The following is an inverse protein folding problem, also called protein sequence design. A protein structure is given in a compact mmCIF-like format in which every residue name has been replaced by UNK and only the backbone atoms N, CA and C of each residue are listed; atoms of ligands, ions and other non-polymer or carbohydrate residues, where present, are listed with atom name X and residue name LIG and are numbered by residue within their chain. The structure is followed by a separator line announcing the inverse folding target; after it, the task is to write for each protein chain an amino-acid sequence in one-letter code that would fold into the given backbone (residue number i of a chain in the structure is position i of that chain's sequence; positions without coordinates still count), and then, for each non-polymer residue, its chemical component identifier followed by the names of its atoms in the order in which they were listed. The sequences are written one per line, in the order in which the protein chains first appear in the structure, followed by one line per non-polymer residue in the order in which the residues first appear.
data_IF_306958954562
#
_entry.id   IF_306958954562
#
_cell.length_a   1.000
_cell.length_b   1.000
_cell.length_c   1.000
_cell.angle_alpha   90.00
_cell.angle_beta   90.00
_cell.angle_gamma   90.00
#
_symmetry.space_group_name_H-M   'P 1'
#
loop_
_entity.id
_entity.type
_entity.pdbx_description
1 polymer ?
#
# COMPACT_ATOMS: atom_id res chain seq x y z
N UNK A 1 -30.73 3.03 62.42
CA UNK A 1 -30.26 1.43 61.69
C UNK A 1 -28.51 1.24 61.59
N UNK A 2 -28.20 0.52 62.30
CA UNK A 2 -26.64 0.75 61.73
C UNK A 2 -26.33 -0.20 60.71
N UNK A 3 -25.73 -0.07 60.05
CA UNK A 3 -25.32 -0.33 58.57
C UNK A 3 -24.17 -1.42 58.83
N UNK A 4 -24.67 -2.84 57.75
CA UNK A 4 -23.78 -3.50 58.04
C UNK A 4 -23.45 -4.22 56.74
N UNK A 5 -21.77 -4.20 56.47
CA UNK A 5 -21.58 -4.51 55.37
C UNK A 5 -21.48 -6.40 55.13
N UNK A 6 -21.51 -6.55 54.05
CA UNK A 6 -21.91 -7.79 53.31
C UNK A 6 -20.88 -8.30 53.40
N UNK A 7 -20.49 -9.47 53.99
CA UNK A 7 -19.09 -10.00 53.51
C UNK A 7 -18.83 -10.64 52.04
N UNK A 8 -17.92 -10.43 51.41
CA UNK A 8 -17.30 -10.60 50.18
C UNK A 8 -16.84 -11.58 50.15
N UNK A 9 -17.12 -13.06 49.82
CA UNK A 9 -16.75 -14.15 49.80
C UNK A 9 -15.61 -14.30 48.65
N UNK A 10 -14.23 -14.47 48.76
CA UNK A 10 -12.88 -14.55 47.98
C UNK A 10 -13.50 -16.28 47.20
N UNK A 11 -13.81 -16.09 45.94
CA UNK A 11 -13.54 -17.13 45.07
C UNK A 11 -12.17 -17.83 45.48
N UNK A 12 -11.89 -18.76 45.87
CA UNK A 12 -10.12 -19.05 45.64
C UNK A 12 -10.25 -20.36 44.38
N UNK A 13 -10.12 -19.82 43.24
CA UNK A 13 -10.15 -20.26 42.51
C UNK A 13 -8.48 -21.55 42.56
N UNK A 14 -8.58 -22.77 42.86
CA UNK A 14 -7.13 -23.00 43.08
C UNK A 14 -6.83 -23.67 41.61
N UNK A 15 -6.22 -23.13 40.43
CA UNK A 15 -6.19 -24.07 39.37
C UNK A 15 -4.92 -24.82 39.86
N UNK A 16 -4.95 -26.21 39.49
CA UNK A 16 -3.67 -26.90 39.80
C UNK A 16 -2.36 -26.97 38.98
N UNK A 17 -1.62 -26.40 39.08
CA UNK A 17 -0.20 -25.96 38.16
C UNK A 17 0.11 -27.17 36.80
N UNK A 18 -0.31 -28.37 37.40
CA UNK A 18 -0.62 -29.34 36.56
C UNK A 18 -1.71 -29.23 35.42
N UNK A 19 -2.67 -28.91 35.69
CA UNK A 19 -3.79 -28.69 34.69
C UNK A 19 -3.65 -27.34 33.78
N UNK A 20 -3.13 -26.25 34.16
CA UNK A 20 -2.94 -25.40 33.77
C UNK A 20 -1.42 -25.70 32.66
N UNK A 21 -1.16 -26.19 32.93
CA UNK A 21 0.37 -26.69 31.86
C UNK A 21 0.02 -27.60 31.23
N UNK A 22 -1.38 -28.67 31.22
CA UNK A 22 -1.63 -29.54 30.90
C UNK A 22 -2.32 -28.54 29.25
N UNK A 23 -3.00 -28.08 29.81
CA UNK A 23 -4.32 -27.10 28.94
C UNK A 23 -2.92 -26.07 27.81
N UNK A 24 -2.08 -25.55 28.42
CA UNK A 24 -1.30 -24.84 27.63
C UNK A 24 -0.80 -25.79 26.85
N UNK A 25 0.16 -26.79 27.09
CA UNK A 25 0.70 -28.14 26.21
C UNK A 25 -0.55 -28.45 25.06
N UNK A 26 -1.44 -28.86 25.48
CA UNK A 26 -2.84 -29.22 24.59
C UNK A 26 -2.71 -27.96 23.69
N UNK A 27 -3.40 -27.06 23.88
CA UNK A 27 -3.46 -25.76 22.63
C UNK A 27 -2.31 -25.58 22.26
N UNK A 28 -1.04 -25.46 22.44
CA UNK A 28 -0.10 -25.37 21.73
C UNK A 28 0.07 -26.47 20.40
N UNK A 29 0.30 -27.75 20.98
CA UNK A 29 -0.18 -29.33 20.11
C UNK A 29 -1.26 -28.75 19.39
N UNK A 30 -2.23 -28.64 19.60
CA UNK A 30 -3.46 -27.99 18.45
C UNK A 30 -3.14 -27.49 17.49
N UNK A 31 -2.93 -26.02 18.15
CA UNK A 31 -2.19 -25.03 17.37
C UNK A 31 -1.36 -25.17 16.18
N UNK A 32 -0.64 -26.13 16.30
CA UNK A 32 0.54 -26.55 15.54
C UNK A 32 0.61 -27.58 14.41
N UNK A 33 -0.63 -28.37 15.02
CA UNK A 33 -1.69 -29.40 14.12
C UNK A 33 -2.55 -28.41 13.47
N UNK A 34 -3.12 -27.20 13.60
CA UNK A 34 -3.86 -26.83 13.05
C UNK A 34 -3.11 -25.66 11.95
N UNK A 35 -1.67 -25.10 12.08
CA UNK A 35 -1.33 -24.75 11.55
C UNK A 35 -0.11 -25.82 10.38
N UNK A 36 0.27 -26.82 10.52
CA UNK A 36 0.74 -27.97 9.65
C UNK A 36 -0.43 -28.48 8.93
N UNK A 37 -1.79 -28.66 8.96
CA UNK A 37 -2.94 -28.99 8.04
C UNK A 37 -3.12 -28.12 7.58
N UNK A 38 -3.02 -26.36 8.25
CA UNK A 38 -3.17 -25.25 6.67
C UNK A 38 -2.49 -25.21 5.58
N UNK A 39 -1.17 -25.28 6.20
CA UNK A 39 0.25 -25.19 5.12
C UNK A 39 0.03 -26.83 4.33
N UNK A 40 -0.20 -27.45 4.84
CA UNK A 40 -0.43 -29.05 4.21
C UNK A 40 -1.30 -28.84 2.68
N UNK A 41 -2.72 -28.19 3.12
CA UNK A 41 -4.16 -28.06 2.57
C UNK A 41 -3.90 -26.70 1.61
N UNK A 42 -3.06 -25.66 2.18
CA UNK A 42 -2.48 -24.32 0.96
C UNK A 42 -1.54 -25.00 -0.17
N UNK A 43 -0.68 -25.74 0.44
CA UNK A 43 0.26 -26.40 -0.51
C UNK A 43 -0.76 -27.76 -1.38
N UNK A 44 -2.00 -28.43 -0.85
CA UNK A 44 -1.83 -29.23 -1.85
C UNK A 44 -3.27 -28.76 -2.69
N UNK A 45 -4.04 -27.11 -2.25
CA UNK A 45 -4.62 -26.82 -3.35
C UNK A 45 -4.21 -25.78 -3.93
N UNK A 46 -3.65 -25.26 -3.83
CA UNK A 46 -2.25 -23.87 -4.37
C UNK A 46 -1.96 -24.64 -5.30
N UNK A 47 -0.75 -26.20 -5.31
CA UNK A 47 -0.30 -26.61 -6.08
C UNK A 47 -1.19 -27.21 -7.36
N UNK A 48 -2.35 -27.74 -6.70
CA UNK A 48 -3.38 -28.58 -7.71
C UNK A 48 -4.52 -28.11 -8.01
N UNK A 49 -4.97 -27.02 -7.54
CA UNK A 49 -6.07 -25.69 -8.97
C UNK A 49 -5.15 -25.62 -9.70
N UNK A 50 -5.99 -26.01 -10.84
CA UNK A 50 -4.81 -25.81 -12.29
C UNK A 50 -4.18 -24.00 -12.29
N UNK A 51 -2.77 -24.01 -11.93
CA UNK A 51 -2.17 -22.32 -11.39
C UNK A 51 -2.09 -21.87 -13.13
N UNK A 52 -2.98 -21.75 -13.67
CA UNK A 52 -3.02 -20.73 -15.08
C UNK A 52 -2.47 -19.94 -15.55
N UNK A 53 -3.20 -18.66 -14.36
CA UNK A 53 -2.44 -17.68 -14.35
C UNK A 53 -1.47 -17.63 -13.54
N UNK A 54 -0.70 -17.94 -12.29
CA UNK A 54 0.31 -17.92 -12.03
C UNK A 54 1.43 -18.76 -12.19
N UNK A 55 1.32 -20.07 -12.88
CA UNK A 55 2.49 -20.58 -14.07
C UNK A 55 2.65 -19.34 -15.42
N UNK A 56 1.34 -19.02 -15.10
CA UNK A 56 1.89 -18.19 -16.90
C UNK A 56 2.52 -16.78 -16.38
N UNK A 57 2.32 -16.31 -14.69
CA UNK A 57 3.28 -15.10 -14.03
C UNK A 57 4.47 -15.52 -14.05
N UNK A 58 4.85 -17.00 -13.70
CA UNK A 58 6.47 -17.22 -13.66
C UNK A 58 6.63 -17.80 -14.85
N UNK A 59 6.22 -18.17 -15.86
CA UNK A 59 6.74 -18.28 -17.11
C UNK A 59 7.16 -16.74 -17.61
N UNK A 60 5.96 -15.68 -17.50
CA UNK A 60 6.61 -14.53 -18.23
C UNK A 60 7.67 -13.37 -17.11
N UNK A 61 8.05 -13.96 -15.86
CA UNK A 61 8.95 -14.16 -15.06
C UNK A 61 10.19 -14.72 -15.00
N UNK A 62 10.25 -15.90 -15.89
CA UNK A 62 10.93 -17.02 -16.08
C UNK A 62 11.94 -17.19 -17.28
N UNK A 63 10.89 -16.68 -18.26
CA UNK A 63 11.07 -16.33 -19.36
C UNK A 63 11.22 -15.04 -19.16
N UNK A 64 12.86 -14.51 -19.96
CA UNK A 64 12.92 -13.15 -20.03
C UNK A 64 11.93 -12.60 -21.20
N UNK A 65 11.07 -11.59 -21.18
CA UNK A 65 10.43 -11.47 -22.53
C UNK A 65 11.38 -11.76 -23.31
N UNK A 66 10.90 -12.64 -24.79
CA UNK A 66 11.72 -12.31 -25.98
C UNK A 66 11.99 -10.82 -26.46
N UNK A 67 12.99 -10.38 -26.25
CA UNK A 67 13.36 -8.97 -26.90
C UNK A 67 13.45 -9.08 -28.16
N UNK A 68 11.83 -8.61 -28.35
CA UNK A 68 11.46 -7.58 -29.23
C UNK A 68 12.78 -6.98 -29.42
N UNK A 69 13.61 -6.94 -30.48
CA UNK A 69 14.69 -5.89 -30.15
C UNK A 69 14.46 -4.77 -29.39
N UNK A 70 14.54 -4.25 -28.38
CA UNK A 70 14.19 -3.16 -27.50
C UNK A 70 14.82 -1.93 -28.31
N UNK A 71 14.37 -1.36 -29.32
CA UNK A 71 15.05 -0.47 -29.30
C UNK A 71 15.85 0.31 -28.74
N UNK A 72 17.01 0.58 -29.10
CA UNK A 72 17.95 0.80 -28.41
C UNK A 72 17.73 2.77 -27.57
N UNK A 73 17.04 3.12 -28.19
CA UNK A 73 16.23 4.51 -27.62
C UNK A 73 15.14 4.21 -26.80
N UNK A 74 14.48 2.97 -26.70
CA UNK A 74 13.32 3.62 -25.48
C UNK A 74 13.88 3.78 -24.03
N UNK A 75 14.65 3.63 -23.64
CA UNK A 75 15.22 4.21 -22.32
C UNK A 75 15.84 5.19 -22.26
N UNK A 76 16.28 5.88 -24.03
CA UNK A 76 16.50 7.04 -23.76
C UNK A 76 15.44 8.05 -24.29
N UNK A 77 14.62 7.63 -25.02
CA UNK A 77 12.76 8.15 -25.16
C UNK A 77 12.85 8.06 -23.78
N UNK A 78 12.28 7.48 -22.92
CA UNK A 78 11.84 7.72 -21.41
C UNK A 78 11.82 8.40 -20.85
N UNK A 79 13.72 8.32 -20.57
CA UNK A 79 14.90 9.43 -19.86
C UNK A 79 14.35 10.90 -20.36
N UNK A 80 14.02 10.93 -21.34
CA UNK A 80 14.28 12.52 -22.58
C UNK A 80 12.65 12.78 -21.70
N UNK A 81 11.49 12.15 -21.74
CA UNK A 81 9.94 12.33 -20.99
C UNK A 81 9.72 12.80 -20.25
N UNK A 82 10.84 11.66 -18.96
CA UNK A 82 10.80 12.23 -17.77
C UNK A 82 11.30 13.63 -17.55
N UNK A 83 12.26 13.90 -18.27
CA UNK A 83 13.25 15.17 -18.15
C UNK A 83 12.15 16.25 -17.98
N UNK A 84 11.76 15.87 -19.31
CA UNK A 84 10.48 17.14 -20.15
C UNK A 84 9.13 17.18 -18.73
N UNK A 85 9.06 16.30 -18.12
CA UNK A 85 7.92 16.15 -17.28
C UNK A 85 8.37 16.36 -15.93
N UNK A 86 9.55 16.72 -15.59
CA UNK A 86 10.40 17.16 -14.41
C UNK A 86 10.19 18.85 -14.30
N UNK A 87 10.60 19.30 -15.78
CA UNK A 87 10.90 20.27 -15.97
C UNK A 87 9.66 21.50 -15.71
N UNK A 88 8.57 20.89 -16.30
CA UNK A 88 7.27 21.17 -16.49
C UNK A 88 7.00 21.26 -14.86
N UNK A 89 6.73 20.21 -13.98
CA UNK A 89 6.13 20.13 -12.66
C UNK A 89 7.14 21.54 -11.71
N UNK A 90 8.23 21.28 -12.57
CA UNK A 90 9.33 22.18 -11.31
C UNK A 90 8.88 24.09 -11.67
N UNK A 91 8.27 24.30 -13.10
CA UNK A 91 7.89 25.74 -13.39
C UNK A 91 6.81 25.71 -12.89
N UNK A 92 6.12 24.60 -12.42
CA UNK A 92 4.15 24.92 -11.73
C UNK A 92 4.95 25.24 -10.34
N UNK A 93 5.46 24.42 -9.40
CA UNK A 93 5.53 24.16 -8.11
C UNK A 93 6.82 25.80 -7.83
N UNK A 94 7.25 26.80 -9.01
CA UNK A 94 7.95 27.88 -9.05
C UNK A 94 6.85 28.70 -8.81
N UNK A 95 5.84 28.43 -9.97
CA UNK A 95 4.47 29.74 -10.12
C UNK A 95 3.68 29.31 -8.45
N UNK A 96 3.65 28.12 -8.24
CA UNK A 96 2.85 28.01 -6.42
C UNK A 96 3.25 28.35 -5.51
N UNK A 97 4.95 28.87 -5.26
CA UNK A 97 5.34 29.45 -4.36
C UNK A 97 5.90 30.94 -4.36
N UNK A 98 6.05 31.18 -5.14
CA UNK A 98 6.46 32.47 -5.69
C UNK A 98 5.38 33.44 -4.90
N UNK A 99 5.21 34.25 -4.18
CA UNK A 99 4.36 35.09 -3.30
C UNK A 99 3.99 36.31 -4.24
N UNK A 100 4.28 36.75 -5.36
CA UNK A 100 4.01 37.45 -6.47
C UNK A 100 2.70 36.95 -6.88
N UNK A 101 2.82 35.52 -7.15
CA UNK A 101 1.67 35.09 -8.26
C UNK A 101 0.56 34.70 -7.18
N UNK A 102 0.90 34.70 -5.34
CA UNK A 102 -0.03 34.09 -5.11
C UNK A 102 -1.15 35.25 -4.37
N UNK A 103 -0.74 36.65 -5.15
CA UNK A 103 -0.95 37.90 -4.49
C UNK A 103 -2.03 38.15 -5.69
N UNK A 104 -2.04 37.47 -7.24
CA UNK A 104 -3.00 37.07 -8.55
C UNK A 104 -3.85 36.83 -8.37
N UNK A 105 -5.27 36.92 -8.49
CA UNK A 105 -6.32 36.80 -8.29
C UNK A 105 -6.62 35.33 -9.84
N UNK A 106 -6.25 35.63 -10.68
CA UNK A 106 -5.74 35.53 -11.81
C UNK A 106 -4.95 33.81 -11.87
N UNK A 107 -3.99 34.00 -11.20
CA UNK A 107 -3.39 33.09 -11.18
C UNK A 107 -3.75 32.29 -10.50
N UNK A 108 -4.24 32.61 -9.29
CA UNK A 108 -4.87 31.75 -8.23
C UNK A 108 -6.49 30.91 -8.61
N UNK A 109 -6.55 31.07 -9.36
CA UNK A 109 -7.92 30.52 -10.00
C UNK A 109 -7.10 29.27 -10.95
N UNK A 110 -6.41 29.58 -12.25
CA UNK A 110 -6.14 28.39 -12.59
C UNK A 110 -4.84 27.79 -12.14
N UNK A 111 -4.04 28.15 -10.86
CA UNK A 111 -3.78 26.72 -9.57
C UNK A 111 -4.54 26.14 -9.30
N UNK A 112 -5.64 26.66 -8.86
CA UNK A 112 -6.93 26.08 -8.33
C UNK A 112 -7.23 25.17 -9.80
N UNK A 113 -7.95 25.69 -9.89
CA UNK A 113 -8.50 24.88 -11.12
C UNK A 113 -7.25 23.52 -11.64
N UNK A 114 -5.93 23.85 -11.42
CA UNK A 114 -5.04 22.50 -12.12
C UNK A 114 -4.93 21.53 -10.98
N UNK A 115 -5.11 21.97 -10.05
CA UNK A 115 -5.18 21.11 -8.61
C UNK A 115 -5.93 20.31 -8.67
N UNK A 116 -7.26 20.81 -9.06
CA UNK A 116 -8.63 20.06 -8.80
C UNK A 116 -9.13 19.27 -10.15
N UNK A 117 -8.45 19.48 -11.55
CA UNK A 117 -8.23 18.81 -12.51
C UNK A 117 -7.27 19.46 -13.40
N UNK A 118 -6.32 18.39 -13.25
CA UNK A 118 -4.78 18.64 -13.65
C UNK A 118 -5.18 18.36 -15.49
N UNK A 119 -5.14 19.35 -16.07
CA UNK A 119 -5.71 19.54 -17.81
C UNK A 119 -4.04 20.44 -18.02
N UNK A 120 -4.34 19.98 -19.56
CA UNK A 120 -3.35 20.83 -20.47
C UNK A 120 -3.65 21.80 -20.78
N UNK A 121 -4.96 22.16 -21.00
CA UNK A 121 -5.53 23.81 -20.50
C UNK A 121 -5.55 24.56 -19.40
N UNK A 122 -5.53 23.61 -18.34
CA UNK A 122 -4.86 24.43 -17.11
C UNK A 122 -3.81 24.64 -16.84
N UNK A 123 -3.12 24.01 -16.83
CA UNK A 123 -1.25 24.19 -17.13
C UNK A 123 -0.87 24.95 -17.67
N UNK A 124 -1.18 25.07 -19.47
CA UNK A 124 -0.80 26.45 -20.24
C UNK A 124 -1.24 27.57 -19.55
N UNK A 125 -2.40 28.03 -18.93
CA UNK A 125 -2.69 28.86 -18.20
C UNK A 125 -2.34 29.66 -17.04
N UNK A 126 -2.06 28.29 -16.28
CA UNK A 126 -1.19 28.71 -15.31
C UNK A 126 0.06 29.47 -15.64
N UNK A 127 0.85 28.80 -16.71
CA UNK A 127 2.47 29.54 -16.98
C UNK A 127 2.29 30.63 -18.04
N UNK A 128 0.96 30.67 -18.19
CA UNK A 128 0.99 32.27 -18.94
C UNK A 128 0.54 33.40 -18.22
N UNK A 129 -0.32 32.89 -16.66
CA UNK A 129 -0.61 34.29 -16.16
C UNK A 129 -0.07 34.07 -14.19
N UNK A 130 0.66 32.94 -14.60
CA UNK A 130 1.93 33.23 -13.29
C UNK A 130 3.09 33.13 -13.48
N UNK A 131 3.46 34.35 -13.94
CA UNK A 131 4.98 34.77 -14.23
C UNK A 131 5.54 35.75 -13.03
#
# INVERSE_FOLDING_TARGET
MPYRPTPRRPLRISVNVLQLSGSIALGLWLGFLAIALTCWLAGRFVFEQPMAPVAQAMQRLAQPPRAEPEAPNRLFEQYQENLRKNEQQQALDNARSNLRNQSNPKCQFWLQQDQTAPSEKSRANVLQFCD
#
